data_IF_670378450930
#
_entry.id   IF_670378450930
#
_cell.length_a   1.000
_cell.length_b   1.000
_cell.length_c   1.000
_cell.angle_alpha   90.00
_cell.angle_beta   90.00
_cell.angle_gamma   90.00
#
_symmetry.space_group_name_H-M   'P 1'
#
loop_
_entity.id
_entity.type
_entity.pdbx_description
1 polymer ?
#
# COMPACT_ATOMS: atom_id res chain seq x y z
N UNK A 1 49.20 -5.55 5.91
CA UNK A 1 48.27 -6.45 6.24
C UNK A 1 47.13 -5.70 5.79
N UNK A 2 46.72 -5.45 4.48
CA UNK A 2 45.35 -5.01 3.66
C UNK A 2 43.85 -5.90 3.90
N UNK A 3 43.03 -5.62 4.54
CA UNK A 3 41.65 -6.57 4.77
C UNK A 3 41.01 -5.82 3.34
N UNK A 4 40.99 -7.05 2.40
CA UNK A 4 40.02 -6.20 1.60
C UNK A 4 38.36 -6.68 2.32
N UNK A 5 37.66 -5.59 2.24
CA UNK A 5 36.29 -5.89 2.74
C UNK A 5 35.67 -6.32 0.85
N UNK A 6 35.03 -7.59 1.37
CA UNK A 6 34.36 -8.26 0.67
C UNK A 6 33.25 -7.55 0.25
N UNK A 7 32.68 -6.74 -0.89
CA UNK A 7 31.12 -6.04 -1.49
C UNK A 7 30.33 -7.33 -1.19
N UNK A 8 29.17 -7.67 -0.49
CA UNK A 8 28.40 -7.77 -0.45
C UNK A 8 27.60 -7.37 -1.68
N UNK A 9 27.45 -8.49 -2.72
CA UNK A 9 26.49 -8.26 -3.51
C UNK A 9 24.79 -8.60 -3.35
N UNK A 10 24.08 -7.71 -2.74
CA UNK A 10 22.49 -7.52 -2.76
C UNK A 10 22.38 -8.84 -3.97
N UNK A 11 22.17 -9.93 -4.00
CA UNK A 11 20.94 -11.16 -4.57
C UNK A 11 20.01 -10.03 -4.51
N UNK A 12 19.85 -9.52 -6.10
CA UNK A 12 18.35 -9.10 -6.11
C UNK A 12 17.52 -10.12 -6.73
N UNK A 13 16.82 -10.69 -5.49
CA UNK A 13 15.75 -11.58 -6.15
C UNK A 13 14.96 -11.19 -7.21
N UNK A 14 15.32 -11.97 -8.49
CA UNK A 14 14.00 -12.22 -9.33
C UNK A 14 13.58 -13.58 -9.64
N UNK A 15 12.59 -13.14 -8.90
CA UNK A 15 11.61 -13.96 -8.38
C UNK A 15 11.01 -14.84 -10.29
N UNK A 16 11.16 -13.81 -11.05
CA UNK A 16 10.59 -14.86 -12.33
C UNK A 16 11.07 -14.17 -13.50
N UNK A 17 11.43 -14.98 -14.29
CA UNK A 17 11.73 -14.70 -15.89
C UNK A 17 11.78 -13.12 -16.21
N UNK A 18 13.41 -12.92 -17.05
CA UNK A 18 12.63 -11.68 -17.63
C UNK A 18 11.89 -11.50 -18.90
N UNK A 19 11.82 -12.53 -19.37
CA UNK A 19 11.10 -12.38 -20.53
C UNK A 19 9.74 -13.03 -20.45
N UNK A 20 9.55 -13.77 -19.42
CA UNK A 20 7.86 -13.79 -18.90
C UNK A 20 7.05 -12.56 -18.29
N UNK A 21 8.06 -12.01 -17.95
CA UNK A 21 7.58 -10.37 -17.11
C UNK A 21 7.12 -9.72 -18.50
N UNK A 22 7.99 -9.12 -19.41
CA UNK A 22 7.94 -9.01 -20.57
C UNK A 22 6.98 -9.38 -21.54
N UNK A 23 6.32 -10.71 -21.74
CA UNK A 23 5.23 -10.83 -22.05
C UNK A 23 3.29 -10.80 -21.11
N UNK A 24 3.55 -11.05 -20.30
CA UNK A 24 2.93 -10.19 -19.21
C UNK A 24 2.85 -8.01 -19.37
N UNK A 25 3.87 -7.78 -19.70
CA UNK A 25 3.79 -6.44 -19.74
C UNK A 25 3.01 -5.68 -20.86
N UNK A 26 3.30 -7.10 -22.24
CA UNK A 26 2.50 -6.96 -23.59
C UNK A 26 1.18 -6.92 -23.25
N UNK A 27 1.04 -7.92 -22.60
CA UNK A 27 -0.77 -8.36 -22.28
C UNK A 27 -1.12 -6.92 -21.66
N UNK A 28 -0.55 -6.50 -20.57
CA UNK A 28 -0.72 -5.22 -19.88
C UNK A 28 -1.35 -3.96 -20.92
N UNK A 29 -0.09 -3.81 -21.31
CA UNK A 29 -0.33 -2.82 -22.98
C UNK A 29 -1.76 -2.67 -23.72
N UNK A 30 -1.99 -3.92 -23.82
CA UNK A 30 -3.23 -4.36 -24.50
C UNK A 30 -4.54 -3.96 -23.72
N UNK A 31 -4.79 -3.82 -22.70
CA UNK A 31 -5.97 -3.29 -21.83
C UNK A 31 -6.61 -4.69 -21.23
N UNK A 32 -5.28 -5.88 -21.66
CA UNK A 32 -6.17 -6.77 -21.08
C UNK A 32 -5.90 -6.75 -19.22
N UNK A 33 -5.32 -5.89 -18.16
CA UNK A 33 -5.41 -5.91 -17.16
C UNK A 33 -6.81 -5.73 -16.69
N UNK A 34 -7.61 -5.45 -17.59
CA UNK A 34 -9.18 -5.86 -16.84
C UNK A 34 -10.15 -7.32 -16.77
N UNK A 35 -9.46 -7.64 -17.59
CA UNK A 35 -9.85 -9.33 -17.79
C UNK A 35 -8.71 -10.61 -17.28
N UNK A 36 -7.45 -10.18 -16.93
CA UNK A 36 -6.50 -11.07 -16.34
C UNK A 36 -6.21 -10.91 -14.74
N UNK A 37 -6.22 -11.96 -13.93
CA UNK A 37 -6.23 -11.50 -12.78
C UNK A 37 -4.31 -11.14 -12.09
N UNK A 38 -4.54 -10.50 -11.54
CA UNK A 38 -2.77 -10.27 -11.16
C UNK A 38 -2.75 -11.10 -10.24
N UNK A 39 -1.89 -11.66 -9.45
CA UNK A 39 -1.58 -12.50 -8.21
C UNK A 39 -1.44 -11.01 -7.36
N UNK A 40 -2.43 -11.57 -6.25
CA UNK A 40 -2.64 -11.18 -5.30
C UNK A 40 -2.14 -11.65 -3.84
N UNK A 41 -1.52 -10.56 -3.19
CA UNK A 41 -0.49 -11.12 -2.14
C UNK A 41 -1.35 -10.75 -0.80
N UNK A 42 -1.78 -11.43 0.03
CA UNK A 42 -2.64 -10.95 1.15
C UNK A 42 -2.04 -11.18 2.16
N UNK A 43 -1.90 -9.82 3.03
CA UNK A 43 -1.07 -10.38 4.22
C UNK A 43 -2.30 -10.10 5.74
N UNK A 44 -2.27 -11.43 6.62
CA UNK A 44 -3.54 -11.11 7.29
C UNK A 44 -2.54 -12.01 8.77
N UNK A 45 -3.47 -11.58 9.78
CA UNK A 45 -2.58 -11.94 10.95
C UNK A 45 -2.77 -10.95 11.99
N UNK A 46 -2.98 -11.55 13.05
CA UNK A 46 -2.88 -10.37 14.67
C UNK A 46 -2.19 -9.20 14.67
N UNK A 47 -3.28 -8.09 15.30
CA UNK A 47 -2.61 -6.75 15.74
C UNK A 47 -1.29 -7.53 16.27
N UNK A 48 -0.26 -6.26 16.09
CA UNK A 48 0.91 -6.49 16.33
C UNK A 48 2.20 -7.51 15.91
N UNK A 49 1.59 -8.97 14.90
CA UNK A 49 2.09 -9.87 14.61
C UNK A 49 3.05 -9.81 13.40
N UNK A 50 3.36 -8.59 13.39
CA UNK A 50 4.93 -7.82 12.07
C UNK A 50 4.19 -8.02 10.75
N UNK A 51 2.81 -8.00 10.43
CA UNK A 51 2.63 -7.53 8.91
C UNK A 51 2.68 -6.22 8.29
N UNK A 52 2.79 -5.19 8.96
CA UNK A 52 3.60 -4.15 8.49
C UNK A 52 5.24 -4.21 8.06
N UNK A 53 5.69 -4.86 8.90
CA UNK A 53 7.11 -4.85 8.46
C UNK A 53 7.22 -6.32 7.86
N UNK A 54 6.77 -7.06 7.27
CA UNK A 54 6.77 -7.91 5.87
C UNK A 54 6.09 -7.42 4.66
N UNK A 55 5.10 -6.30 4.54
CA UNK A 55 4.91 -5.46 3.74
C UNK A 55 5.98 -3.97 3.54
N UNK A 56 6.45 -3.45 4.81
CA UNK A 56 7.59 -2.73 4.45
C UNK A 56 9.25 -3.36 3.26
N UNK A 57 9.48 -4.35 3.49
CA UNK A 57 10.34 -5.61 3.26
C UNK A 57 9.82 -5.53 1.50
N UNK A 58 8.58 -5.87 1.35
CA UNK A 58 8.23 -5.87 -0.01
C UNK A 58 8.01 -4.44 -0.87
N UNK A 59 7.20 -3.92 -0.33
CA UNK A 59 6.84 -2.63 -0.90
C UNK A 59 7.70 -1.05 -0.75
N UNK A 60 8.99 -1.84 -0.26
CA UNK A 60 10.25 -0.40 -0.02
C UNK A 60 9.34 0.95 0.73
N UNK A 61 7.72 0.61 1.10
CA UNK A 61 7.17 2.33 1.89
C UNK A 61 7.72 1.73 3.52
N UNK A 62 7.89 2.84 4.26
CA UNK A 62 7.89 2.48 5.57
C UNK A 62 6.07 2.60 6.15
N UNK A 63 5.97 1.62 6.54
CA UNK A 63 4.37 2.10 6.96
C UNK A 63 4.49 2.65 8.59
N UNK A 64 3.46 3.66 9.16
CA UNK A 64 3.44 3.93 10.71
C UNK A 64 3.27 2.64 11.40
N UNK A 65 4.03 2.41 12.91
CA UNK A 65 3.88 1.61 13.64
C UNK A 65 3.51 1.73 14.59
N UNK A 66 2.74 3.41 14.65
CA UNK A 66 2.21 3.97 15.88
C UNK A 66 0.72 3.52 15.94
N UNK A 67 0.21 2.94 17.08
CA UNK A 67 -1.18 2.45 17.38
C UNK A 67 -2.18 3.19 17.30
N UNK A 68 -2.21 5.03 17.04
CA UNK A 68 -2.98 5.36 16.64
C UNK A 68 -3.36 5.43 14.89
N UNK A 69 -2.50 5.07 14.47
CA UNK A 69 -2.56 4.70 12.95
C UNK A 69 -2.29 3.25 12.23
N UNK A 70 -2.77 2.74 13.40
CA UNK A 70 -3.16 1.19 12.89
C UNK A 70 -3.86 1.41 11.92
N UNK A 71 -4.11 -0.11 10.91
CA UNK A 71 -5.29 -0.64 9.64
C UNK A 71 -6.75 -0.64 10.38
N UNK A 72 -6.99 0.36 10.38
CA UNK A 72 -8.22 1.56 10.50
C UNK A 72 -9.42 0.95 8.95
N UNK A 73 -8.83 0.47 8.11
CA UNK A 73 -9.18 0.49 6.58
C UNK A 73 -8.69 -0.70 5.92
N UNK A 74 -9.04 -1.61 4.81
CA UNK A 74 -8.22 -2.15 3.70
C UNK A 74 -7.37 -0.95 3.03
N UNK A 75 -5.96 -1.16 3.32
CA UNK A 75 -4.75 -0.87 2.45
C UNK A 75 -4.34 -1.75 0.91
N UNK A 76 -4.69 -1.69 -0.09
CA UNK A 76 -4.42 -2.33 -1.45
C UNK A 76 -3.22 -1.18 -2.18
N UNK A 77 -1.85 -2.01 -1.97
CA UNK A 77 -0.54 -1.19 -3.00
C UNK A 77 -1.01 -1.93 -4.12
N UNK A 78 -0.42 -1.82 -5.46
CA UNK A 78 -0.39 -1.94 -6.47
C UNK A 78 0.31 -1.90 -7.27
N UNK A 79 2.04 -2.74 -7.80
CA UNK A 79 2.96 -2.00 -8.24
C UNK A 79 2.70 -2.73 -9.98
N UNK A 80 2.83 -1.55 -10.35
CA UNK A 80 2.84 -1.68 -11.89
C UNK A 80 3.90 -0.73 -12.68
N UNK A 81 4.43 -2.28 -13.27
CA UNK A 81 5.58 -1.36 -14.31
C UNK A 81 5.36 -0.47 -15.41
N UNK A 82 5.83 0.42 -15.71
CA UNK A 82 6.06 1.26 -16.60
C UNK A 82 7.65 1.63 -16.87
N UNK A 83 7.96 1.02 -17.88
CA UNK A 83 9.21 1.11 -18.83
C UNK A 83 9.55 2.36 -19.35
N UNK A 84 8.31 4.09 -19.77
CA UNK A 84 8.85 5.29 -19.85
C UNK A 84 9.07 5.74 -18.50
N UNK A 85 8.88 5.36 -17.60
CA UNK A 85 8.98 6.29 -16.06
C UNK A 85 10.62 6.11 -15.97
N UNK A 86 11.52 6.80 -15.69
CA UNK A 86 13.25 7.27 -15.67
C UNK A 86 13.20 6.66 -13.83
N UNK A 87 12.01 7.10 -13.05
CA UNK A 87 12.14 7.25 -10.82
C UNK A 87 10.97 6.31 -10.59
N UNK A 88 10.75 5.81 -9.85
CA UNK A 88 9.49 5.30 -9.47
C UNK A 88 8.43 6.14 -8.86
N UNK A 89 7.53 6.31 -9.04
CA UNK A 89 6.20 7.14 -8.99
C UNK A 89 5.27 6.45 -8.03
N UNK A 90 4.64 7.44 -7.38
CA UNK A 90 3.59 6.72 -5.96
C UNK A 90 2.25 7.14 -6.26
N UNK A 91 0.90 6.96 -6.45
CA UNK A 91 -0.29 7.70 -6.22
C UNK A 91 -1.09 6.71 -5.23
N UNK A 92 -1.83 7.99 -4.61
CA UNK A 92 -2.77 7.52 -3.83
C UNK A 92 -4.37 7.71 -3.75
N UNK A 93 -5.07 7.11 -3.82
CA UNK A 93 -6.74 7.37 -3.58
C UNK A 93 -7.75 6.82 -2.80
N UNK A 94 -8.49 6.89 -2.46
CA UNK A 94 -9.92 6.36 -1.49
C UNK A 94 -10.89 6.22 -2.13
N UNK A 95 -10.86 4.95 -2.45
CA UNK A 95 -12.14 4.17 -3.11
C UNK A 95 -13.45 3.72 -1.95
N UNK A 96 -14.23 4.36 -2.03
CA UNK A 96 -15.61 4.75 -1.30
C UNK A 96 -16.48 3.51 -1.56
N UNK A 97 -16.32 2.38 -0.77
CA UNK A 97 -17.46 1.48 -0.70
C UNK A 97 -18.79 1.65 -0.58
N UNK A 98 -19.33 2.60 -0.44
CA UNK A 98 -20.45 2.72 0.29
C UNK A 98 -21.01 3.92 -0.96
N UNK A 99 -21.42 4.12 -1.90
CA UNK A 99 -22.00 5.17 -3.05
C UNK A 99 -22.55 6.36 -2.02
N UNK A 100 -22.21 6.61 -1.09
CA UNK A 100 -23.11 7.79 -0.42
C UNK A 100 -22.66 9.01 -0.80
N UNK A 101 -23.17 9.39 -2.25
CA UNK A 101 -22.93 10.89 -2.68
C UNK A 101 -23.52 12.08 -1.50
N UNK A 102 -23.63 11.59 -0.53
CA UNK A 102 -24.34 13.08 0.49
C UNK A 102 -23.82 13.73 1.46
N UNK A 103 -22.08 13.31 1.63
CA UNK A 103 -21.37 14.01 2.80
C UNK A 103 -20.40 14.18 2.50
N UNK A 104 -19.72 15.33 1.64
CA UNK A 104 -18.54 15.58 1.95
C UNK A 104 -17.83 15.04 2.35
N UNK A 105 -17.28 14.29 1.57
CA UNK A 105 -16.18 13.28 1.44
C UNK A 105 -15.25 13.62 0.85
N UNK A 106 -14.15 14.42 0.92
CA UNK A 106 -13.32 14.78 0.26
C UNK A 106 -12.49 13.90 -0.54
N UNK A 107 -12.51 13.71 -1.56
CA UNK A 107 -11.62 12.82 -2.86
C UNK A 107 -10.24 12.72 -2.14
N UNK A 108 -9.73 12.22 -0.84
CA UNK A 108 -8.17 12.67 -0.95
C UNK A 108 -7.48 11.70 -2.61
N UNK A 109 -6.93 12.72 -2.83
CA UNK A 109 -5.95 11.53 -3.61
C UNK A 109 -4.45 12.56 -3.84
N UNK A 110 -3.54 11.75 -3.88
CA UNK A 110 -1.74 11.93 -3.82
C UNK A 110 -1.36 11.45 -5.57
N UNK A 111 -0.69 12.16 -5.91
CA UNK A 111 -0.18 11.72 -7.45
C UNK A 111 1.72 12.29 -7.38
N UNK A 112 2.41 11.49 -8.49
CA UNK A 112 3.72 11.46 -8.88
C UNK A 112 4.76 12.39 -7.58
N UNK A 113 4.58 11.10 -6.81
CA UNK A 113 5.41 11.26 -5.46
C UNK A 113 6.56 9.92 -5.36
N UNK A 114 7.84 10.66 -5.29
CA UNK A 114 8.90 9.51 -5.47
C UNK A 114 9.07 8.93 -4.18
N UNK A 115 9.28 9.52 -3.34
CA UNK A 115 9.45 8.46 -2.18
C UNK A 115 8.32 9.10 -1.26
N UNK A 116 8.31 7.91 -0.15
CA UNK A 116 7.19 8.66 1.07
C UNK A 116 8.45 7.97 2.02
N UNK A 117 8.96 9.09 2.90
CA UNK A 117 9.48 8.48 3.88
C UNK A 117 8.34 8.21 5.46
N UNK A 118 9.26 8.00 6.60
CA UNK A 118 7.59 7.77 7.48
C UNK A 118 6.64 8.94 8.42
N UNK A 119 7.66 10.45 7.79
CA UNK A 119 6.79 11.69 8.73
C UNK A 119 5.64 11.81 7.31
N UNK A 120 6.06 11.52 6.18
CA UNK A 120 5.10 11.69 5.26
C UNK A 120 4.29 10.65 5.54
N UNK A 121 4.49 9.42 5.06
CA UNK A 121 3.54 8.52 5.23
C UNK A 121 2.38 8.58 6.69
N UNK A 122 3.12 9.34 7.57
CA UNK A 122 1.71 9.43 8.99
C UNK A 122 1.33 10.74 8.49
N UNK A 123 1.70 11.62 7.81
CA UNK A 123 0.92 13.06 7.56
C UNK A 123 -0.25 12.04 6.21
N UNK A 124 0.03 11.76 5.16
CA UNK A 124 -0.49 10.96 4.41
C UNK A 124 -1.77 10.32 5.55
N UNK A 125 -1.62 9.52 6.17
CA UNK A 125 -2.52 8.41 7.21
C UNK A 125 -3.02 9.70 7.64
N UNK A 126 -2.78 10.04 8.51
CA UNK A 126 -3.52 11.17 9.01
C UNK A 126 -4.94 12.23 8.40
N UNK A 127 -4.46 12.73 7.13
CA UNK A 127 -5.45 13.19 5.91
C UNK A 127 -6.31 12.09 5.40
N UNK A 128 -5.87 10.96 5.15
CA UNK A 128 -6.98 9.54 4.97
C UNK A 128 -7.46 9.35 6.27
N UNK A 129 -7.82 9.17 7.33
CA UNK A 129 -8.11 9.25 8.92
C UNK A 129 -9.15 10.27 8.47
N UNK A 130 -8.77 11.72 8.23
CA UNK A 130 -9.98 12.75 8.22
C UNK A 130 -10.54 12.47 7.00
N UNK A 131 -10.72 12.29 5.77
CA UNK A 131 -11.10 11.82 4.55
C UNK A 131 -12.28 10.93 4.66
N UNK A 132 -11.79 9.76 5.17
CA UNK A 132 -12.81 8.53 5.47
C UNK A 132 -13.77 8.88 7.13
N UNK A 133 -13.56 9.57 7.53
CA UNK A 133 -14.54 10.46 8.40
C UNK A 133 -14.17 9.28 10.37
N UNK A 134 -12.71 9.53 10.24
CA UNK A 134 -12.49 8.17 11.66
C UNK A 134 -11.75 8.83 12.41
N UNK A 135 -11.55 8.69 13.91
CA UNK A 135 -11.71 9.29 14.79
C UNK A 135 -9.93 9.07 15.02
N UNK A 136 -9.90 10.38 14.47
CA UNK A 136 -7.96 10.57 14.96
C UNK A 136 -8.01 11.17 16.43
N UNK A 137 -8.93 11.53 17.66
CA UNK A 137 -8.57 11.65 18.66
C UNK A 137 -10.04 10.67 19.58
N UNK A 138 -9.84 10.80 20.95
CA UNK A 138 -10.61 9.74 21.96
C UNK A 138 -12.49 10.52 21.59
N UNK A 139 -12.48 11.35 20.62
CA UNK A 139 -14.01 11.80 20.50
C UNK A 139 -14.43 11.03 20.09
N UNK A 140 -15.56 10.78 20.88
CA UNK A 140 -16.90 9.42 21.17
C UNK A 140 -17.74 9.40 20.09
N UNK A 141 -18.20 10.39 18.92
CA UNK A 141 -18.88 10.06 17.70
C UNK A 141 -18.71 9.57 16.79
N UNK A 142 -17.25 9.42 16.59
CA UNK A 142 -16.83 9.13 14.70
C UNK A 142 -16.50 7.47 14.86
N UNK A 143 -16.71 6.77 13.88
CA UNK A 143 -16.28 5.74 13.70
C UNK A 143 -14.87 4.98 13.81
N UNK A 144 -14.48 4.03 14.57
CA UNK A 144 -13.24 3.74 14.33
C UNK A 144 -12.47 2.79 13.08
N UNK A 145 -13.45 2.64 12.31
CA UNK A 145 -13.28 1.78 11.21
C UNK A 145 -14.05 2.67 9.67
N UNK A 146 -13.54 1.98 8.44
CA UNK A 146 -14.45 2.40 7.50
C UNK A 146 -14.25 1.27 6.38
N UNK A 147 -14.93 1.16 6.02
CA UNK A 147 -15.58 0.04 4.72
C UNK A 147 -14.80 0.18 3.00
N UNK A 148 -14.23 1.80 3.55
CA UNK A 148 -13.54 2.59 2.31
C UNK A 148 -11.82 1.90 2.13
N UNK A 149 -11.33 1.99 0.88
CA UNK A 149 -10.45 1.08 1.11
C UNK A 149 -8.97 2.44 0.92
N UNK A 150 -8.12 2.42 1.20
CA UNK A 150 -6.89 3.26 0.72
C UNK A 150 -5.89 2.76 -0.26
N UNK A 151 -6.23 2.96 -1.72
CA UNK A 151 -5.44 2.29 -2.37
C UNK A 151 -3.99 3.17 -3.10
N UNK A 152 -2.96 2.32 -3.09
CA UNK A 152 -1.44 2.92 -3.17
C UNK A 152 -1.17 2.41 -4.47
N UNK A 153 -0.81 3.27 -5.53
CA UNK A 153 -0.28 2.67 -7.15
C UNK A 153 0.86 3.26 -7.43
N UNK A 154 2.37 2.07 -6.97
CA UNK A 154 3.57 2.07 -7.07
C UNK A 154 3.41 2.11 -8.84
N UNK A 155 4.20 2.97 -9.58
CA UNK A 155 4.14 2.61 -10.43
C UNK A 155 5.92 2.66 -11.10
N UNK A 156 6.99 2.13 -11.67
CA UNK A 156 8.64 2.21 -11.59
C UNK A 156 8.86 1.55 -13.20
N UNK A 157 9.79 1.36 -13.52
CA UNK A 157 10.76 0.94 -14.98
C UNK A 157 11.13 -0.29 -14.71
N UNK A 158 10.92 -0.91 -13.10
CA UNK A 158 11.46 -2.25 -12.82
C UNK A 158 10.49 -2.86 -11.69
N UNK A 159 9.51 -2.29 -11.57
CA UNK A 159 8.55 -3.10 -10.57
C UNK A 159 7.60 -4.46 -10.74
N UNK A 160 7.49 -4.99 -10.57
CA UNK A 160 6.97 -6.25 -10.53
C UNK A 160 5.00 -6.55 -10.69
N UNK A 161 4.63 -6.38 -11.64
CA UNK A 161 2.73 -6.59 -11.67
C UNK A 161 2.28 -7.43 -10.32
N UNK A 162 2.56 -7.01 -9.46
CA UNK A 162 1.56 -7.18 -8.13
C UNK A 162 0.52 -6.53 -7.47
N UNK A 163 -0.32 -7.14 -6.98
CA UNK A 163 -0.94 -6.35 -5.65
C UNK A 163 -1.09 -7.04 -4.33
N UNK A 164 -0.86 -6.22 -3.45
CA UNK A 164 -0.46 -6.67 -2.23
C UNK A 164 -1.85 -5.66 -1.56
N UNK A 165 -2.58 -6.48 -0.52
CA UNK A 165 -3.84 -6.15 0.67
C UNK A 165 -3.65 -6.43 1.86
N UNK A 166 -3.55 -5.33 2.56
CA UNK A 166 -3.24 -5.19 3.73
C UNK A 166 -4.74 -5.02 4.71
N UNK A 167 -5.47 -5.50 5.51
CA UNK A 167 -6.92 -5.58 6.09
C UNK A 167 -6.12 -5.25 7.67
N UNK A 168 -7.46 -4.74 8.10
CA UNK A 168 -7.28 -4.70 10.05
C UNK A 168 -6.83 -5.76 10.59
N UNK A 169 -6.55 -6.10 11.52
CA UNK A 169 -6.42 -7.39 12.29
C UNK A 169 -7.59 -7.60 12.84
N UNK A 170 -7.68 -8.94 13.27
CA UNK A 170 -9.06 -9.31 13.27
C UNK A 170 -9.11 -8.94 15.25
N UNK A 171 -9.75 -8.33 15.44
CA UNK A 171 -9.78 -7.91 16.85
C UNK A 171 -10.76 -9.31 17.90
N UNK A 172 -9.92 -9.87 18.87
CA UNK A 172 -10.88 -10.98 19.58
C UNK A 172 -11.36 -10.60 20.46
N UNK A 173 -11.18 -9.16 21.20
CA UNK A 173 -11.86 -8.67 22.70
C UNK A 173 -12.60 -7.76 21.81
N UNK A 174 -14.08 -8.04 22.35
CA UNK A 174 -15.16 -6.78 22.93
C UNK A 174 -14.06 -5.65 23.97
N UNK A 175 -14.41 -4.86 23.40
CA UNK A 175 -13.71 -3.83 24.49
C UNK A 175 -15.49 -2.92 24.83
N UNK A 176 -15.68 -3.24 25.86
CA UNK A 176 -17.14 -2.06 25.91
C UNK A 176 -16.84 -0.71 25.60
N UNK A 177 -18.34 -0.27 24.76
CA UNK A 177 -18.13 1.08 24.43
C UNK A 177 -18.60 1.80 26.22
#
# INVERSE_FOLDING_TARGET
MTIKLETHTEANMVVVEPTLLEKIDKLFACNVGEYINLPQLVVVGDQSSGKSSVLEGLTKLKFPRDSGLCTRFATQIIFRRDPSLKIRKISGSIISTTGNEGKGKSSWCISDIETLNEREFESMMTEVHIAMGLSTSAEHDLPTFSSDVLRLEIHGPHENHLSVIDVPGIFKTTTPG
#
